data_IF_690774802109
#
_entry.id   IF_690774802109
#
_cell.length_a   1.000
_cell.length_b   1.000
_cell.length_c   1.000
_cell.angle_alpha   90.00
_cell.angle_beta   90.00
_cell.angle_gamma   90.00
#
_symmetry.space_group_name_H-M   'P 1'
#
loop_
_entity.id
_entity.type
_entity.pdbx_description
1 polymer ?
#
# COMPACT_ATOMS: atom_id res chain seq x y z
N UNK A 1 4.64 -18.69 16.86
CA UNK A 1 4.36 -19.48 15.94
C UNK A 1 3.78 -18.94 14.75
N UNK A 2 2.12 -19.33 14.87
CA UNK A 2 1.69 -18.43 13.54
C UNK A 2 1.72 -16.61 13.25
N UNK A 3 1.94 -15.98 14.43
CA UNK A 3 2.87 -14.61 13.78
C UNK A 3 3.80 -14.80 13.53
N UNK A 4 4.65 -14.98 13.78
CA UNK A 4 5.78 -15.42 12.88
C UNK A 4 6.39 -15.95 11.58
N UNK A 5 5.19 -16.44 10.85
CA UNK A 5 4.95 -16.92 10.24
C UNK A 5 4.64 -16.09 9.40
N UNK A 6 3.63 -15.63 9.67
CA UNK A 6 3.01 -14.30 9.00
C UNK A 6 4.50 -12.96 8.68
N UNK A 7 4.90 -13.08 9.91
CA UNK A 7 6.07 -11.68 9.32
C UNK A 7 6.75 -11.89 8.67
N UNK A 8 7.38 -13.27 8.50
CA UNK A 8 8.64 -13.78 7.68
C UNK A 8 7.87 -13.66 6.00
N UNK A 9 6.59 -13.98 5.93
CA UNK A 9 5.97 -13.74 4.63
C UNK A 9 5.76 -12.75 4.09
N UNK A 10 5.19 -11.62 5.20
CA UNK A 10 5.04 -10.39 4.69
C UNK A 10 6.73 -9.72 4.43
N UNK A 11 7.69 -10.08 5.69
CA UNK A 11 9.25 -9.50 5.04
C UNK A 11 9.68 -9.86 3.38
N UNK A 12 8.92 -11.11 3.40
CA UNK A 12 10.00 -11.52 2.18
C UNK A 12 8.96 -11.07 0.72
N UNK A 13 7.52 -10.59 0.83
CA UNK A 13 6.52 -9.98 0.14
C UNK A 13 6.91 -8.77 -0.06
N UNK A 14 8.06 -7.86 0.92
CA UNK A 14 7.68 -5.94 0.85
C UNK A 14 9.51 -6.19 0.34
N UNK A 15 9.93 -7.19 0.61
CA UNK A 15 12.02 -7.43 0.18
C UNK A 15 12.50 -6.39 1.41
N UNK A 16 12.47 -7.57 2.77
CA UNK A 16 13.24 -7.13 3.80
C UNK A 16 12.68 -6.38 4.87
N UNK A 17 13.13 -6.82 6.23
CA UNK A 17 12.38 -6.35 7.49
C UNK A 17 12.69 -4.80 7.30
N UNK A 18 13.70 -4.31 6.61
CA UNK A 18 14.17 -2.92 6.55
C UNK A 18 13.14 -2.04 6.26
N UNK A 19 12.57 -2.46 4.79
CA UNK A 19 11.42 -2.25 3.80
C UNK A 19 9.99 -2.02 4.20
N UNK A 20 9.75 -3.25 5.19
CA UNK A 20 8.76 -3.37 5.80
C UNK A 20 8.86 -2.32 7.16
N UNK A 21 9.47 -2.11 8.07
CA UNK A 21 9.64 -1.12 8.82
C UNK A 21 9.23 0.29 8.55
N UNK A 22 10.12 0.70 7.16
CA UNK A 22 9.66 2.08 6.25
C UNK A 22 8.48 1.75 5.68
N UNK A 23 8.08 0.74 5.23
CA UNK A 23 6.57 1.19 4.73
C UNK A 23 5.41 1.41 6.01
N UNK A 24 5.41 0.34 7.24
CA UNK A 24 4.72 0.79 8.34
C UNK A 24 4.39 1.69 8.96
N UNK A 25 5.77 2.77 9.35
CA UNK A 25 6.53 4.16 9.76
C UNK A 25 5.71 4.72 8.58
N UNK A 26 5.47 5.05 7.23
CA UNK A 26 5.06 6.15 6.17
C UNK A 26 3.53 5.27 6.08
N UNK A 27 2.47 4.62 6.34
CA UNK A 27 1.39 4.70 5.89
C UNK A 27 0.39 4.70 7.77
N UNK A 28 1.21 4.38 8.87
CA UNK A 28 1.14 4.85 10.23
C UNK A 28 1.15 6.23 10.02
N UNK A 29 1.96 7.52 9.38
CA UNK A 29 1.82 8.68 9.02
C UNK A 29 0.55 9.13 8.51
N UNK A 30 0.72 8.48 7.61
CA UNK A 30 -0.37 8.97 6.65
C UNK A 30 -2.15 8.39 7.33
N UNK A 31 -1.89 7.58 7.93
CA UNK A 31 -3.48 7.06 8.62
C UNK A 31 -3.92 8.61 9.69
N UNK A 32 -2.18 8.51 10.59
CA UNK A 32 -2.55 9.70 11.31
C UNK A 32 -2.82 11.18 10.58
N UNK A 33 -2.38 11.26 9.58
CA UNK A 33 -3.01 12.22 9.10
C UNK A 33 -4.25 13.05 8.05
N UNK A 34 -5.21 11.46 8.38
CA UNK A 34 -6.47 11.18 8.20
C UNK A 34 -6.97 10.48 6.48
N UNK A 35 -6.16 9.59 6.07
CA UNK A 35 -5.68 9.15 5.15
C UNK A 35 -6.88 7.73 5.79
N UNK A 36 -7.72 7.47 4.89
CA UNK A 36 -9.02 6.22 4.79
C UNK A 36 -7.88 5.14 5.28
N UNK A 37 -8.45 4.02 5.32
CA UNK A 37 -7.80 2.64 5.33
C UNK A 37 -8.52 1.86 4.34
N UNK A 38 -7.61 1.32 3.39
CA UNK A 38 -8.06 0.74 2.40
C UNK A 38 -8.71 -0.69 2.27
N UNK A 39 -8.71 -0.84 3.35
CA UNK A 39 -8.99 -2.27 4.24
C UNK A 39 -10.05 -1.83 4.77
N UNK A 40 -11.38 -2.65 4.74
CA UNK A 40 -12.76 -3.02 5.68
C UNK A 40 -12.17 -3.62 7.31
N UNK A 41 -11.92 -3.19 8.42
CA UNK A 41 -11.55 -3.65 9.49
C UNK A 41 -12.48 -3.52 10.35
N UNK A 42 -13.04 -4.47 11.48
CA UNK A 42 -13.76 -3.61 12.54
C UNK A 42 -12.88 -3.72 13.41
N UNK A 43 -11.42 -4.20 13.24
CA UNK A 43 -10.11 -3.34 14.41
C UNK A 43 -10.14 -2.25 14.05
N UNK A 44 -9.58 -1.10 15.33
CA UNK A 44 -8.96 0.34 15.39
C UNK A 44 -7.53 0.56 15.06
N UNK A 45 -7.03 -0.74 15.39
CA UNK A 45 -5.56 -1.14 15.20
C UNK A 45 -5.13 -0.41 14.24
N UNK A 46 -4.57 0.38 13.68
CA UNK A 46 -3.87 1.25 12.77
C UNK A 46 -2.16 0.41 12.27
N UNK A 47 -2.01 -0.36 12.97
CA UNK A 47 -0.53 -1.29 12.90
C UNK A 47 -0.99 -2.63 12.22
N UNK A 48 -2.61 -2.93 12.66
CA UNK A 48 -3.05 -4.57 11.80
C UNK A 48 -3.71 -4.06 10.94
N UNK A 49 -4.76 -2.92 10.55
CA UNK A 49 -4.88 -2.11 9.73
C UNK A 49 -3.90 -2.39 8.45
N UNK A 50 -2.82 -1.57 8.27
CA UNK A 50 -1.48 -1.90 7.71
C UNK A 50 -0.95 -2.89 6.97
N UNK A 51 -0.90 -4.15 8.26
CA UNK A 51 -0.35 -5.44 7.85
C UNK A 51 -1.60 -6.04 7.31
N UNK A 52 -2.93 -5.91 7.58
CA UNK A 52 -4.20 -6.21 6.16
C UNK A 52 -3.65 -5.34 5.03
N UNK A 53 -3.20 -4.53 5.17
CA UNK A 53 -2.89 -3.46 3.58
C UNK A 53 -1.90 -4.24 2.67
N UNK A 54 -0.82 -4.56 3.34
CA UNK A 54 0.45 -5.17 2.74
C UNK A 54 0.20 -7.04 2.66
N UNK A 55 -0.80 -7.34 3.10
CA UNK A 55 -0.97 -8.65 3.07
C UNK A 55 -1.87 -9.07 1.95
N UNK A 56 -2.91 -7.94 1.54
CA UNK A 56 -3.98 -8.13 0.58
C UNK A 56 -3.20 -6.90 -0.89
N UNK A 57 -2.21 -6.58 -0.69
CA UNK A 57 -1.29 -5.70 -2.28
C UNK A 57 -2.06 -4.46 -2.23
N UNK A 58 -2.44 -3.94 -1.45
CA UNK A 58 -2.63 -2.58 -1.57
C UNK A 58 -1.98 -1.40 -0.84
N UNK A 59 -0.92 -1.68 -0.78
CA UNK A 59 0.21 -0.96 -0.35
C UNK A 59 1.58 -1.16 -1.12
N UNK A 60 2.40 -0.67 -1.45
CA UNK A 60 3.77 -0.84 -1.95
C UNK A 60 4.63 0.58 -1.65
N UNK A 61 6.18 -0.46 -0.95
CA UNK A 61 7.22 0.85 -1.42
C UNK A 61 7.93 0.79 -2.66
N UNK A 62 7.32 2.18 -3.39
CA UNK A 62 8.17 2.49 -5.00
C UNK A 62 9.33 2.39 -5.07
N UNK A 63 10.44 2.17 -6.44
CA UNK A 63 12.09 1.77 -6.09
C UNK A 63 12.63 3.42 -5.86
N UNK A 64 11.95 4.52 -5.53
CA UNK A 64 12.12 5.93 -4.46
C UNK A 64 11.49 5.48 -3.18
N UNK A 65 11.41 4.36 -2.50
CA UNK A 65 11.30 4.25 -1.35
C UNK A 65 9.72 4.97 -0.75
N UNK A 66 8.78 5.58 -1.72
CA UNK A 66 8.01 6.17 -1.73
C UNK A 66 6.27 5.08 -1.25
N UNK A 67 5.74 5.39 -0.51
CA UNK A 67 4.57 4.71 0.19
C UNK A 67 3.41 4.81 -1.04
N UNK A 68 3.26 3.86 -1.87
CA UNK A 68 2.42 4.05 -3.11
C UNK A 68 1.03 3.14 -2.39
N UNK A 69 0.09 3.63 -2.72
CA UNK A 69 -1.67 2.70 -2.71
C UNK A 69 -1.53 2.19 -3.99
N UNK A 70 -2.67 1.20 -4.19
CA UNK A 70 -2.68 0.75 -5.90
C UNK A 70 -3.94 1.55 -6.45
N UNK A 71 -4.57 2.35 -5.59
CA UNK A 71 -5.89 3.28 -6.12
C UNK A 71 -4.65 4.47 -7.19
N UNK A 72 -3.71 4.58 -6.43
CA UNK A 72 -2.50 6.03 -6.88
C UNK A 72 -1.58 5.35 -8.01
N UNK A 73 -1.72 3.85 -8.36
CA UNK A 73 -0.62 3.64 -9.46
C UNK A 73 -1.88 3.37 -10.78
N UNK A 74 -3.44 3.78 -10.44
CA UNK A 74 -4.11 3.70 -11.22
C UNK A 74 -4.15 4.97 -12.19
N UNK A 75 -4.05 5.99 -11.56
CA UNK A 75 -3.76 7.91 -12.21
C UNK A 75 -2.65 7.96 -12.90
N UNK A 76 -1.64 7.37 -12.54
CA UNK A 76 -0.35 7.41 -13.04
C UNK A 76 -0.21 6.96 -14.52
N UNK A 77 -1.03 5.80 -15.17
CA UNK A 77 -0.83 5.05 -16.06
C UNK A 77 -2.48 5.01 -17.06
N UNK A 78 -3.72 5.69 -16.82
CA UNK A 78 -4.96 6.17 -17.93
C UNK A 78 -3.80 5.57 -19.15
N UNK A 79 -4.70 5.22 -20.18
CA UNK A 79 -4.38 4.87 -21.57
C UNK A 79 -4.26 6.32 -21.86
N UNK A 80 -3.86 6.99 -22.58
CA UNK A 80 -4.18 8.48 -23.75
C UNK A 80 -5.31 7.99 -24.05
N UNK A 81 -6.32 9.07 -23.62
CA UNK A 81 -7.63 9.22 -23.63
C UNK A 81 -7.58 9.70 -25.46
N UNK A 82 -7.46 8.87 -26.68
CA UNK A 82 -7.28 9.50 -27.68
C UNK A 82 -8.59 9.95 -27.83
N UNK A 83 -8.85 11.17 -27.89
CA UNK A 83 -9.84 12.34 -28.24
C UNK A 83 -9.93 11.60 -29.99
N UNK A 84 -11.11 10.98 -29.81
CA UNK A 84 -11.82 10.38 -31.06
C UNK A 84 -11.56 12.09 -31.82
N UNK A 85 -12.29 12.94 -31.29
CA UNK A 85 -12.83 14.23 -32.11
C UNK A 85 -11.90 14.83 -32.85
N UNK A 86 -11.02 15.20 -32.96
CA UNK A 86 -9.79 15.23 -33.94
C UNK A 86 -9.70 15.10 -35.22
N UNK A 87 -10.89 14.13 -35.39
CA UNK A 87 -11.24 13.24 -37.16
C UNK A 87 -11.94 13.99 -37.62
N UNK A 88 -12.65 15.57 -37.35
CA UNK A 88 -13.26 15.59 -38.17
C UNK A 88 -13.68 16.71 -39.48
#
# INVERSE_FOLDING_TARGET
MIDELREEAIVNKVGGRFKLSTLIQKRLVALNAGSRPLVDMKSQDKLEIVIQEILQDKIFLDTSSNLRTVEQAEEAGGPPELDLTDLS
#
